data_IF_582940166792
#
_entry.id   IF_582940166792
#
_cell.length_a   1.000
_cell.length_b   1.000
_cell.length_c   1.000
_cell.angle_alpha   90.00
_cell.angle_beta   90.00
_cell.angle_gamma   90.00
#
_symmetry.space_group_name_H-M   'P 1'
#
loop_
_entity.id
_entity.type
_entity.pdbx_description
1 polymer ?
#
# COMPACT_ATOMS: atom_id res chain seq x y z
N UNK A 1 0.37 -11.78 -2.89
CA UNK A 1 -0.70 -10.93 -2.62
C UNK A 1 -0.58 -10.22 -1.88
N UNK A 2 -0.90 -8.90 -1.64
CA UNK A 2 -0.34 -7.81 -0.58
C UNK A 2 -1.61 -7.60 -0.10
N UNK A 3 -1.84 -7.26 1.41
CA UNK A 3 -2.72 -6.83 1.96
C UNK A 3 -2.23 -5.91 2.78
N UNK A 4 -3.24 -4.71 2.68
CA UNK A 4 -2.94 -3.70 3.12
C UNK A 4 -4.63 -3.35 4.53
N UNK A 5 -3.97 -3.49 5.82
CA UNK A 5 -4.85 -2.77 7.13
C UNK A 5 -4.05 -1.96 7.40
N UNK A 6 -5.52 -1.14 7.75
CA UNK A 6 -5.48 0.01 8.53
C UNK A 6 -6.13 -0.15 9.80
N UNK A 7 -5.74 0.69 11.10
CA UNK A 7 -5.64 0.26 12.12
C UNK A 7 -5.13 2.26 12.52
N UNK A 8 -6.16 2.64 13.70
CA UNK A 8 -6.09 3.70 14.32
C UNK A 8 -4.56 4.73 14.01
N UNK A 9 -3.36 4.07 14.07
CA UNK A 9 -2.19 4.54 14.12
C UNK A 9 -0.88 4.44 13.09
N UNK A 10 -1.04 2.90 12.57
CA UNK A 10 -0.38 2.46 11.75
C UNK A 10 -0.93 1.59 10.40
N UNK A 11 -0.36 1.04 9.42
CA UNK A 11 -0.41 0.48 8.34
C UNK A 11 0.33 -0.81 8.41
N UNK A 12 -0.90 -1.91 8.31
CA UNK A 12 0.26 -3.36 8.13
C UNK A 12 -0.06 -3.82 6.69
N UNK A 13 0.84 -4.40 6.25
CA UNK A 13 1.22 -5.23 5.20
C UNK A 13 1.69 -6.32 5.13
N UNK A 14 0.72 -6.77 5.04
CA UNK A 14 0.84 -8.54 4.88
C UNK A 14 1.00 -9.20 3.42
N UNK A 15 2.17 -9.97 3.25
CA UNK A 15 2.57 -10.77 2.58
C UNK A 15 2.90 -12.51 2.53
N UNK A 16 1.63 -13.00 2.28
CA UNK A 16 2.25 -14.26 3.03
C UNK A 16 2.14 -14.11 4.81
N UNK A 17 3.33 -15.07 4.91
CA UNK A 17 3.65 -14.87 6.49
C UNK A 17 4.10 -13.68 6.41
N UNK A 18 4.74 -12.73 5.82
CA UNK A 18 5.75 -11.21 5.88
C UNK A 18 4.53 -10.89 6.46
N UNK A 19 4.82 -10.11 7.77
CA UNK A 19 4.19 -8.58 7.96
C UNK A 19 4.84 -7.53 8.15
N UNK A 20 4.56 -6.60 7.57
CA UNK A 20 5.49 -5.30 7.72
C UNK A 20 4.42 -4.14 8.60
N UNK A 21 4.72 -3.40 9.32
CA UNK A 21 4.23 -2.36 9.72
C UNK A 21 4.75 -0.92 10.29
N UNK A 22 4.21 0.02 9.57
CA UNK A 22 4.68 1.68 9.36
C UNK A 22 3.51 2.69 10.04
N UNK A 23 4.25 3.93 10.95
CA UNK A 23 2.66 4.76 10.62
C UNK A 23 2.34 5.08 9.43
N UNK A 24 1.10 5.57 9.21
CA UNK A 24 0.37 6.33 8.11
C UNK A 24 1.49 7.45 7.34
N UNK A 25 2.02 8.14 8.65
CA UNK A 25 2.27 9.98 7.98
C UNK A 25 4.25 8.89 7.34
N UNK A 26 4.39 8.12 7.27
CA UNK A 26 5.54 7.51 7.00
C UNK A 26 5.65 6.83 5.37
N UNK A 27 4.57 6.89 4.94
CA UNK A 27 4.40 5.91 3.82
C UNK A 27 3.81 7.07 2.69
N UNK A 28 4.30 6.40 1.33
CA UNK A 28 3.79 6.50 0.35
C UNK A 28 4.40 5.72 -0.57
N UNK A 29 3.17 6.08 -2.18
CA UNK A 29 3.10 4.81 -3.34
C UNK A 29 3.40 6.31 -4.51
N UNK A 30 3.45 5.31 -5.39
CA UNK A 30 3.47 5.82 -6.42
C UNK A 30 3.30 4.21 -7.79
N UNK A 31 2.60 4.94 -8.75
CA UNK A 31 2.29 3.90 -9.83
C UNK A 31 3.61 4.12 -11.11
N UNK A 32 4.20 2.84 -11.67
CA UNK A 32 5.30 3.11 -12.43
C UNK A 32 5.20 2.36 -13.35
N UNK A 33 4.33 1.49 -13.54
CA UNK A 33 4.21 0.89 -14.79
C UNK A 33 2.85 0.11 -15.19
N UNK A 34 1.57 1.29 -14.89
CA UNK A 34 0.36 1.33 -15.19
C UNK A 34 -0.27 0.32 -14.14
N UNK A 35 0.25 -1.36 -13.77
CA UNK A 35 -0.06 -2.53 -13.22
C UNK A 35 0.74 -2.56 -11.54
N UNK A 36 1.80 -1.40 -11.12
CA UNK A 36 2.58 -1.70 -10.16
C UNK A 36 2.48 -0.91 -9.17
N UNK A 37 2.43 -0.62 -8.11
CA UNK A 37 2.30 -0.11 -6.98
C UNK A 37 3.89 -0.23 -6.34
N UNK A 38 4.23 1.11 -5.91
CA UNK A 38 5.65 0.94 -4.85
C UNK A 38 5.53 1.68 -3.65
N UNK A 39 5.17 1.52 -2.59
CA UNK A 39 5.70 1.67 -1.65
C UNK A 39 6.50 2.08 -0.83
N UNK A 40 7.07 3.46 -0.74
CA UNK A 40 8.13 3.74 0.41
C UNK A 40 8.08 5.03 1.20
N UNK A 41 9.21 5.10 1.84
CA UNK A 41 9.31 6.19 2.98
C UNK A 41 9.29 7.25 2.49
N UNK A 42 8.49 8.38 2.79
CA UNK A 42 7.96 9.31 2.62
C UNK A 42 9.27 10.17 2.99
N UNK A 43 10.27 10.48 3.81
CA UNK A 43 11.11 11.18 3.98
C UNK A 43 12.36 10.47 2.83
N UNK A 44 12.57 9.42 3.05
CA UNK A 44 14.09 8.60 2.73
C UNK A 44 14.39 7.93 1.26
N UNK A 45 12.53 8.03 1.03
CA UNK A 45 12.41 7.26 -0.27
C UNK A 45 12.82 5.93 -0.67
N UNK A 46 13.07 5.26 0.29
CA UNK A 46 13.56 4.26 0.58
C UNK A 46 12.19 3.68 0.26
N UNK A 47 12.42 2.17 -1.10
CA UNK A 47 11.50 1.48 -1.14
C UNK A 47 10.90 0.24 0.18
N UNK A 48 10.11 0.18 0.20
CA UNK A 48 9.27 -0.58 1.57
C UNK A 48 8.60 -1.97 0.70
N UNK A 49 8.23 -1.54 0.03
CA UNK A 49 6.91 -2.91 -0.92
C UNK A 49 6.56 -2.37 -2.62
N UNK A 50 6.97 -3.53 -3.10
CA UNK A 50 6.00 -3.49 -4.55
C UNK A 50 5.39 -4.57 -4.68
N UNK A 51 4.13 -4.10 -5.54
CA UNK A 51 3.56 -5.38 -5.89
C UNK A 51 2.35 -4.82 -7.01
N UNK A 52 1.71 -6.18 -7.65
CA UNK A 52 1.15 -5.79 -8.92
C UNK A 52 -0.31 -5.21 -8.37
N UNK A 53 -0.69 -4.36 -9.08
CA UNK A 53 -2.22 -3.90 -8.76
C UNK A 53 -3.38 -5.28 -8.13
N UNK A 54 -3.21 -5.39 -9.50
CA UNK A 54 -4.34 -6.78 -8.84
C UNK A 54 -4.18 -7.84 -8.00
N UNK A 55 -2.83 -7.71 -7.38
CA UNK A 55 -2.33 -8.45 -6.30
C UNK A 55 -2.50 -7.35 -4.84
N UNK A 56 -2.93 -6.16 -5.17
CA UNK A 56 -3.18 -6.00 -3.77
C UNK A 56 -4.74 -5.82 -3.34
N UNK A 57 -4.90 -6.19 -2.18
CA UNK A 57 -5.93 -5.76 -1.22
C UNK A 57 -6.07 -5.01 -0.72
N UNK A 58 -6.72 -4.25 -0.31
CA UNK A 58 -6.91 -3.43 1.04
C UNK A 58 -8.46 -3.08 1.49
N UNK A 59 -8.37 -3.35 2.64
CA UNK A 59 -9.72 -3.57 3.56
C UNK A 59 -11.14 -4.94 2.64
N UNK A 60 -10.40 -5.45 2.44
CA UNK A 60 -10.94 -6.88 1.61
C UNK A 60 -11.62 -6.17 0.49
N UNK A 61 -10.73 -5.54 -0.11
CA UNK A 61 -11.27 -5.32 -1.68
C UNK A 61 -10.06 -5.35 -2.23
N UNK A 62 -9.82 -6.12 -3.20
CA UNK A 62 -9.49 -5.94 -4.49
C UNK A 62 -9.36 -4.93 -5.25
N UNK A 63 -7.61 -4.12 -5.26
CA UNK A 63 -7.47 -3.10 -6.01
C UNK A 63 -7.11 -3.45 -7.55
N UNK A 64 -7.77 -2.36 -8.57
CA UNK A 64 -7.60 -2.20 -9.65
C UNK A 64 -7.15 -0.79 -10.33
N UNK A 65 -6.91 -1.12 -11.58
CA UNK A 65 -6.26 0.18 -12.03
C UNK A 65 -7.01 1.53 -12.21
N UNK A 66 -8.36 1.25 -12.36
CA UNK A 66 -9.82 2.24 -11.95
C UNK A 66 -9.89 2.16 -10.41
N UNK A 67 -9.67 1.85 -9.30
CA UNK A 67 -9.84 2.11 -8.38
C UNK A 67 -8.97 2.51 -6.95
N UNK A 68 -6.96 2.29 -7.64
CA UNK A 68 -6.02 2.25 -6.80
C UNK A 68 -5.75 3.42 -6.04
N UNK A 69 -6.10 4.27 -6.79
CA UNK A 69 -5.63 5.96 -6.72
C UNK A 69 -6.52 5.90 -5.52
N UNK A 70 -7.51 5.95 -5.79
CA UNK A 70 -8.63 6.62 -4.23
C UNK A 70 -8.83 5.61 -3.31
N UNK A 71 -8.40 4.44 -3.45
CA UNK A 71 -8.27 3.34 -2.51
C UNK A 71 -6.67 3.38 -1.44
N UNK A 72 -6.03 3.85 -2.39
CA UNK A 72 -4.28 3.79 -1.46
C UNK A 72 -4.54 5.34 -0.85
N UNK A 73 -4.79 6.24 -1.55
CA UNK A 73 -5.44 7.82 -0.67
C UNK A 73 -6.24 7.89 0.53
N UNK A 74 -6.95 7.59 0.43
CA UNK A 74 -8.28 7.07 1.87
C UNK A 74 -7.06 5.89 2.80
N UNK A 75 -6.63 5.42 2.57
CA UNK A 75 -5.63 4.47 3.47
C UNK A 75 -4.53 5.48 4.02
N UNK A 76 -3.95 5.82 3.09
CA UNK A 76 -2.23 6.87 3.45
C UNK A 76 -2.38 7.86 3.90
N UNK A 77 -3.03 8.05 3.83
CA UNK A 77 -2.99 10.40 3.60
C UNK A 77 -4.07 10.67 4.63
N UNK A 78 -5.42 10.40 5.58
CA UNK A 78 -5.77 10.13 6.58
C UNK A 78 -5.86 10.42 7.40
#
# INVERSE_FOLDING_TARGET
MLQIIKNEKSLSFINGANKNERPFNTVDYNIVNGDTVIFQHVNTRTTLLSEKIENIEVDGVQLTAENVDEKLQDILFF
#
